data_IF_303458071161
#
_entry.id   IF_303458071161
#
_cell.length_a   1.000
_cell.length_b   1.000
_cell.length_c   1.000
_cell.angle_alpha   90.00
_cell.angle_beta   90.00
_cell.angle_gamma   90.00
#
_symmetry.space_group_name_H-M   'P 1'
#
loop_
_entity.id
_entity.type
_entity.pdbx_description
1 polymer ?
#
# COMPACT_ATOMS: atom_id res chain seq x y z
N UNK A 1 34.39 -23.72 -18.66
CA UNK A 1 33.74 -22.36 -18.48
C UNK A 1 32.94 -22.55 -17.03
N UNK A 2 32.76 -21.84 -16.63
CA UNK A 2 32.56 -22.04 -14.85
C UNK A 2 30.97 -21.08 -14.76
N UNK A 3 29.95 -22.14 -14.76
CA UNK A 3 28.48 -21.47 -14.33
C UNK A 3 28.74 -20.45 -13.36
N UNK A 4 28.56 -19.70 -13.39
CA UNK A 4 28.03 -18.34 -12.42
C UNK A 4 27.20 -19.35 -11.49
N UNK A 5 27.31 -19.24 -10.12
CA UNK A 5 26.11 -19.36 -9.25
C UNK A 5 24.95 -18.32 -9.38
N UNK A 6 23.94 -18.85 -9.85
CA UNK A 6 22.60 -18.25 -9.58
C UNK A 6 22.41 -17.82 -7.56
N UNK A 7 22.67 -16.28 -7.33
CA UNK A 7 22.29 -15.54 -6.25
C UNK A 7 21.35 -16.44 -5.59
N UNK A 8 21.41 -16.77 -4.26
CA UNK A 8 20.63 -17.64 -3.23
C UNK A 8 19.47 -16.41 -2.77
N UNK A 9 19.35 -15.26 -3.39
CA UNK A 9 18.65 -13.70 -2.97
C UNK A 9 17.41 -14.14 -3.36
N UNK A 10 16.61 -14.24 -2.41
CA UNK A 10 14.89 -14.21 -3.11
C UNK A 10 14.29 -12.97 -3.73
N UNK A 11 13.27 -12.99 -3.95
CA UNK A 11 13.29 -11.54 -4.93
C UNK A 11 13.31 -10.36 -3.35
N UNK A 12 13.70 -9.11 -3.93
CA UNK A 12 14.22 -8.26 -3.11
C UNK A 12 12.90 -7.57 -2.48
N UNK A 13 12.79 -7.42 -1.36
CA UNK A 13 11.63 -6.87 -0.49
C UNK A 13 11.36 -5.40 -0.65
N UNK A 14 9.66 -4.58 -1.39
CA UNK A 14 10.20 -3.57 -1.93
C UNK A 14 10.24 -2.31 -0.91
N UNK A 15 10.16 -2.36 0.77
CA UNK A 15 10.35 -1.84 1.38
C UNK A 15 11.86 -2.02 2.13
N UNK A 16 12.94 -2.36 1.26
CA UNK A 16 14.47 -2.68 1.25
C UNK A 16 15.04 -1.67 0.83
N UNK A 17 16.34 -1.07 0.32
CA UNK A 17 17.03 -0.50 -0.09
C UNK A 17 16.50 1.13 -0.45
N UNK A 18 16.19 1.60 0.49
CA UNK A 18 14.93 3.08 0.62
C UNK A 18 16.08 3.95 0.49
N UNK A 19 15.85 5.10 -0.09
CA UNK A 19 16.80 6.59 -0.50
C UNK A 19 16.01 7.69 0.22
N UNK A 20 15.11 7.40 1.21
CA UNK A 20 13.55 8.02 2.10
C UNK A 20 13.68 7.18 3.27
N UNK A 21 13.17 7.89 4.07
CA UNK A 21 12.29 7.06 5.22
C UNK A 21 11.40 6.84 5.00
N UNK A 22 10.56 5.89 5.96
CA UNK A 22 9.16 5.65 5.51
C UNK A 22 7.93 6.44 6.41
N UNK A 23 7.33 7.16 5.21
CA UNK A 23 6.25 8.31 6.46
C UNK A 23 5.57 6.80 6.87
N UNK A 24 4.78 7.27 8.64
CA UNK A 24 4.14 6.39 9.53
C UNK A 24 2.81 7.45 9.83
N UNK A 25 1.98 6.87 10.34
CA UNK A 25 0.31 7.46 10.76
C UNK A 25 -0.23 6.09 11.50
N UNK A 26 -1.01 6.04 12.15
CA UNK A 26 -1.87 5.80 13.07
C UNK A 26 -3.41 6.17 12.81
N UNK A 27 -4.45 5.70 12.45
CA UNK A 27 -5.84 5.90 11.95
C UNK A 27 -6.90 5.22 12.66
N UNK A 28 -7.69 5.69 13.35
CA UNK A 28 -9.23 5.04 14.30
C UNK A 28 -10.18 4.48 12.98
N UNK A 29 -9.63 5.21 11.53
CA UNK A 29 -10.44 4.63 10.60
C UNK A 29 -9.88 4.57 8.94
N UNK A 30 -10.12 3.74 8.09
CA UNK A 30 -9.05 3.52 6.99
C UNK A 30 -9.01 4.66 6.24
N UNK A 31 -8.17 5.30 5.50
CA UNK A 31 -7.75 6.18 4.65
C UNK A 31 -8.79 6.15 3.14
N UNK A 32 -8.85 5.16 2.69
CA UNK A 32 -9.80 5.05 1.41
C UNK A 32 -11.36 5.02 1.80
N UNK A 33 -12.00 6.44 1.39
CA UNK A 33 -12.91 6.72 1.49
C UNK A 33 -14.32 5.92 1.79
N UNK A 34 -14.00 4.92 0.67
CA UNK A 34 -14.89 3.79 0.38
C UNK A 34 -15.20 2.98 1.51
N UNK A 35 -14.20 2.56 2.13
CA UNK A 35 -14.01 2.00 2.61
C UNK A 35 -14.14 2.18 4.69
N UNK A 36 -14.14 3.61 5.17
CA UNK A 36 -14.24 4.34 5.90
C UNK A 36 -16.04 4.62 6.32
N UNK A 37 -16.97 4.27 5.05
CA UNK A 37 -18.48 4.62 5.17
C UNK A 37 -18.28 2.48 5.58
N UNK A 38 -17.95 2.18 5.11
CA UNK A 38 -18.33 0.40 5.58
C UNK A 38 -17.97 -0.19 7.11
N UNK A 39 -16.61 0.73 7.29
CA UNK A 39 -15.98 0.48 8.51
C UNK A 39 -17.20 1.21 9.58
N UNK A 40 -17.77 2.45 9.41
CA UNK A 40 -18.45 3.15 10.33
C UNK A 40 -19.34 2.27 10.61
N UNK A 41 -20.31 1.51 9.82
CA UNK A 41 -21.29 0.44 9.85
C UNK A 41 -20.96 -0.63 10.59
N UNK A 42 -20.07 -1.22 10.56
CA UNK A 42 -19.39 -2.31 10.95
C UNK A 42 -19.51 -1.95 12.64
N UNK A 43 -18.55 -0.89 12.70
CA UNK A 43 -18.38 -0.14 14.39
C UNK A 43 -19.33 -0.22 14.79
N UNK A 44 -20.89 0.39 14.06
CA UNK A 44 -22.05 0.70 14.89
C UNK A 44 -23.21 -0.35 14.79
N UNK A 45 -22.61 -1.25 14.37
CA UNK A 45 -23.84 -2.65 14.00
C UNK A 45 -24.63 -2.06 13.12
N UNK A 46 -24.37 -1.22 11.95
CA UNK A 46 -24.88 -1.03 10.68
C UNK A 46 -25.24 -2.36 9.40
N UNK A 47 -25.65 -2.98 9.17
CA UNK A 47 -25.81 -3.53 7.35
C UNK A 47 -24.70 -3.00 6.73
N UNK A 48 -24.07 -3.76 5.94
CA UNK A 48 -22.76 -3.51 5.25
C UNK A 48 -23.49 -4.35 3.85
N UNK A 49 -22.91 -3.27 2.76
CA UNK A 49 -22.89 -4.84 1.57
C UNK A 49 -21.70 -5.82 1.40
N UNK A 50 -21.97 -7.00 0.88
CA UNK A 50 -21.65 -8.36 1.02
C UNK A 50 -20.90 -8.02 -0.59
N UNK A 51 -19.50 -8.09 -0.46
CA UNK A 51 -18.91 -8.13 -1.79
C UNK A 51 -19.53 -8.94 -2.70
N UNK A 52 -19.61 -8.30 -3.87
CA UNK A 52 -20.10 -9.31 -4.84
C UNK A 52 -19.53 -10.01 -5.60
N UNK A 53 -18.46 -10.70 -5.12
CA UNK A 53 -17.31 -11.82 -5.33
C UNK A 53 -18.05 -13.11 -4.19
N UNK A 54 -18.72 -12.79 -3.50
CA UNK A 54 -19.28 -13.54 -2.37
C UNK A 54 -20.64 -13.72 -2.06
N UNK A 55 -21.52 -13.00 -2.20
CA UNK A 55 -22.79 -12.70 -2.67
C UNK A 55 -23.59 -11.36 -2.83
N UNK A 56 -24.63 -11.30 -2.61
CA UNK A 56 -25.95 -10.26 -2.84
C UNK A 56 -26.41 -10.16 -1.57
N UNK A 57 -26.73 -8.64 -1.01
CA UNK A 57 -27.06 -7.86 -0.31
C UNK A 57 -26.61 -7.53 0.82
N UNK A 58 -26.93 -7.49 1.89
CA UNK A 58 -26.44 -6.52 3.28
C UNK A 58 -26.88 -7.85 4.30
N UNK A 59 -25.44 -7.51 5.35
CA UNK A 59 -25.85 -8.35 6.23
C UNK A 59 -24.64 -7.12 7.78
N UNK A 60 -25.38 -7.95 8.56
CA UNK A 60 -24.50 -7.49 9.76
C UNK A 60 -23.51 -8.16 10.21
N UNK A 61 -22.43 -7.61 10.04
CA UNK A 61 -20.91 -8.47 10.72
C UNK A 61 -19.86 -7.99 11.30
N UNK A 62 -19.54 -8.43 12.07
CA UNK A 62 -18.23 -8.39 12.91
C UNK A 62 -17.15 -8.36 12.15
N UNK A 63 -15.67 -7.24 12.75
CA UNK A 63 -14.36 -7.13 11.83
C UNK A 63 -13.98 -8.15 11.17
N UNK A 64 -14.02 -9.01 12.42
CA UNK A 64 -13.46 -10.36 12.18
C UNK A 64 -13.81 -10.84 10.77
N UNK A 65 -15.06 -11.46 10.46
CA UNK A 65 -15.49 -11.58 9.27
C UNK A 65 -15.74 -10.60 8.06
N UNK A 66 -15.54 -9.23 8.18
CA UNK A 66 -15.36 -8.40 7.08
C UNK A 66 -13.67 -8.41 6.49
N UNK A 67 -12.95 -8.70 7.46
CA UNK A 67 -11.26 -8.72 7.51
C UNK A 67 -11.13 -9.91 7.04
N UNK A 68 -11.49 -11.16 7.50
CA UNK A 68 -11.56 -12.32 7.52
C UNK A 68 -10.69 -13.17 6.22
N UNK A 69 -10.93 -12.20 4.69
CA UNK A 69 -9.92 -12.77 3.86
C UNK A 69 -9.00 -12.09 3.42
N UNK A 70 -9.10 -10.71 3.98
CA UNK A 70 -7.40 -10.19 3.56
C UNK A 70 -6.10 -10.70 4.43
N UNK A 71 -5.18 -10.49 3.56
CA UNK A 71 -3.67 -11.08 3.90
C UNK A 71 -3.60 -10.62 5.28
N UNK A 72 -2.17 -11.61 5.56
CA UNK A 72 -1.67 -10.77 6.23
C UNK A 72 -0.42 -9.59 5.55
N UNK A 73 0.24 -8.79 5.90
CA UNK A 73 1.54 -8.37 5.70
C UNK A 73 2.49 -8.53 6.26
N UNK A 74 3.65 -9.58 6.08
CA UNK A 74 4.53 -9.99 6.67
C UNK A 74 5.72 -9.31 6.81
N UNK A 75 6.30 -7.84 5.49
CA UNK A 75 6.51 -7.07 5.65
C UNK A 75 6.69 -6.15 6.54
N UNK A 76 5.32 -5.77 6.95
CA UNK A 76 5.07 -4.48 8.26
C UNK A 76 3.99 -5.47 9.13
N UNK A 77 4.40 -6.43 10.12
CA UNK A 77 3.58 -7.42 10.81
C UNK A 77 2.99 -6.60 12.18
N UNK A 78 3.38 -5.83 12.75
CA UNK A 78 3.24 -4.86 13.74
C UNK A 78 2.39 -3.89 13.73
N UNK A 79 0.90 -3.84 14.27
CA UNK A 79 0.26 -2.67 14.83
C UNK A 79 1.20 -1.78 15.10
N UNK A 80 1.36 -0.25 14.45
CA UNK A 80 1.77 1.23 14.77
C UNK A 80 1.21 1.42 15.97
N UNK A 81 -0.15 0.98 16.63
CA UNK A 81 -0.25 1.44 17.97
C UNK A 81 -0.15 0.72 19.24
N UNK A 82 -0.79 -0.51 19.17
CA UNK A 82 -0.73 -1.34 20.57
C UNK A 82 0.67 -2.21 19.93
N UNK A 83 1.44 -2.47 19.06
CA UNK A 83 2.47 -3.27 18.91
C UNK A 83 2.02 -5.16 18.71
N UNK A 84 0.48 -4.74 18.53
CA UNK A 84 0.20 -6.14 18.27
C UNK A 84 0.43 -6.75 16.63
N UNK A 85 0.70 -8.45 16.70
CA UNK A 85 1.06 -8.74 15.20
C UNK A 85 -0.60 -9.18 14.38
N UNK A 86 -1.50 -9.46 15.13
CA UNK A 86 -3.00 -9.67 15.09
C UNK A 86 -3.48 -8.83 13.78
N UNK A 87 -2.58 -8.57 12.75
CA UNK A 87 -3.15 -7.84 11.71
C UNK A 87 -3.64 -8.05 10.52
N UNK A 88 -4.55 -7.07 9.70
CA UNK A 88 -4.52 -8.04 8.52
C UNK A 88 -4.27 -6.08 7.50
N UNK A 89 -4.20 -6.69 6.28
CA UNK A 89 -3.55 -5.79 4.99
C UNK A 89 -5.01 -5.14 4.37
N UNK A 90 -5.36 -4.48 4.97
CA UNK A 90 -6.49 -3.70 4.14
C UNK A 90 -6.56 -2.58 2.91
N UNK A 91 -4.59 -2.09 2.54
CA UNK A 91 -4.88 -1.77 1.48
C UNK A 91 -3.21 -1.55 1.26
N UNK A 92 -3.02 -1.93 0.05
CA UNK A 92 -1.39 -2.19 -0.26
C UNK A 92 -1.55 -1.35 -1.89
N UNK A 93 -0.90 -0.57 -2.49
CA UNK A 93 -0.36 0.06 -3.70
C UNK A 93 0.99 -0.05 -3.83
N UNK A 94 1.45 -0.34 -5.08
CA UNK A 94 2.62 -0.51 -5.31
C UNK A 94 3.42 -0.17 -6.50
N UNK A 95 3.76 1.46 -7.15
CA UNK A 95 4.13 1.72 -8.17
C UNK A 95 5.60 2.10 -8.96
N UNK A 96 6.25 1.28 -9.53
CA UNK A 96 7.67 1.12 -9.98
C UNK A 96 7.57 2.05 -11.25
N UNK A 97 8.47 3.15 -11.39
CA UNK A 97 8.28 4.01 -12.51
C UNK A 97 10.03 4.09 -12.96
N UNK A 98 10.59 3.72 -13.91
CA UNK A 98 11.69 3.59 -14.59
C UNK A 98 12.89 4.09 -13.28
N UNK A 99 12.73 3.09 -12.98
CA UNK A 99 13.71 2.24 -11.68
C UNK A 99 13.41 2.85 -10.31
N UNK A 100 12.57 3.95 -9.74
CA UNK A 100 11.74 4.27 -8.75
C UNK A 100 10.54 3.66 -8.35
N UNK A 101 10.60 3.76 -6.98
CA UNK A 101 9.49 3.04 -6.00
C UNK A 101 8.96 4.29 -5.28
N UNK A 102 7.37 4.01 -5.53
CA UNK A 102 6.13 4.81 -4.84
C UNK A 102 5.46 3.37 -4.46
N UNK A 103 5.19 3.66 -2.91
CA UNK A 103 4.32 2.46 -2.71
C UNK A 103 3.55 2.81 -1.22
N UNK A 104 2.20 2.38 -1.37
CA UNK A 104 1.80 2.97 0.36
C UNK A 104 1.26 1.46 0.90
N UNK A 105 0.99 1.61 2.64
CA UNK A 105 0.21 0.48 2.97
C UNK A 105 -0.56 0.59 4.07
N UNK A 106 -1.45 0.45 4.28
CA UNK A 106 -2.59 0.36 5.87
C UNK A 106 -2.70 -1.39 6.57
N UNK A 107 -2.90 -1.18 7.27
CA UNK A 107 -2.50 -2.14 8.12
C UNK A 107 -4.15 -2.69 8.78
N UNK A 108 -4.75 -2.80 9.15
CA UNK A 108 -6.16 -3.45 10.69
C UNK A 108 -5.54 -4.27 11.32
N UNK A 109 -5.68 -3.82 12.67
CA UNK A 109 -5.49 -4.36 13.75
C UNK A 109 -6.26 -4.78 14.38
N UNK A 110 -6.07 -6.27 14.71
CA UNK A 110 -7.79 -6.87 15.04
C UNK A 110 -7.87 -7.25 16.27
N UNK A 111 -6.66 -6.79 17.69
CA UNK A 111 -6.93 -6.67 18.52
C UNK A 111 -7.30 -5.12 19.37
N UNK A 112 -6.97 -3.95 18.25
CA UNK A 112 -7.42 -2.96 18.99
C UNK A 112 -7.97 -1.51 17.59
N UNK A 113 -7.90 -2.14 16.69
CA UNK A 113 -9.23 -1.61 15.72
C UNK A 113 -8.69 -0.37 15.08
N UNK A 114 -7.33 -0.37 14.56
CA UNK A 114 -6.65 0.70 15.01
C UNK A 114 -5.84 0.76 13.45
N UNK A 115 -6.06 1.38 12.35
CA UNK A 115 -4.98 1.64 11.13
C UNK A 115 -3.43 1.88 11.10
N UNK A 116 -2.78 1.21 10.95
CA UNK A 116 -1.40 1.13 10.75
C UNK A 116 -0.92 1.82 9.30
N UNK A 117 -1.03 2.97 8.91
CA UNK A 117 -0.39 3.78 7.63
C UNK A 117 0.75 3.73 7.18
N UNK A 118 1.88 3.17 6.45
CA UNK A 118 3.04 3.46 5.75
C UNK A 118 2.95 3.85 4.36
N UNK A 119 3.56 4.55 4.22
CA UNK A 119 4.01 5.22 2.80
C UNK A 119 5.26 5.46 2.60
N UNK A 120 6.18 5.37 1.25
CA UNK A 120 7.21 5.78 0.43
C UNK A 120 7.81 6.13 -0.74
N UNK A 121 7.46 7.35 -0.78
CA UNK A 121 8.37 7.60 -2.38
C UNK A 121 9.88 8.10 -2.31
N UNK A 122 10.29 7.87 -3.39
CA UNK A 122 11.68 7.85 -3.82
C UNK A 122 11.86 9.32 -3.96
N UNK A 123 12.82 9.80 -3.62
CA UNK A 123 12.96 11.17 -3.51
C UNK A 123 12.61 12.04 -4.74
N UNK A 124 13.02 11.39 -6.06
CA UNK A 124 13.41 11.84 -7.92
C UNK A 124 12.46 10.77 -8.50
N UNK A 125 11.27 10.57 -7.48
CA UNK A 125 9.78 9.75 -8.64
C UNK A 125 9.20 10.79 -9.07
N UNK A 126 8.88 10.15 -10.39
CA UNK A 126 7.81 11.46 -10.81
C UNK A 126 7.00 10.42 -11.52
N UNK A 127 6.26 10.99 -12.00
CA UNK A 127 4.43 10.15 -12.37
C UNK A 127 5.05 10.51 -14.05
N UNK A 128 4.30 9.32 -14.54
CA UNK A 128 4.66 9.81 -16.60
C UNK A 128 3.94 10.62 -16.99
N UNK A 129 3.20 11.29 -16.02
CA UNK A 129 2.50 12.86 -16.77
C UNK A 129 3.47 13.73 -16.35
N UNK A 130 4.56 13.73 -14.93
CA UNK A 130 5.19 14.63 -14.30
C UNK A 130 6.62 14.77 -15.26
N UNK A 131 7.03 13.34 -15.69
CA UNK A 131 8.37 12.95 -16.65
C UNK A 131 7.76 13.46 -18.27
N UNK A 132 6.57 13.44 -18.74
CA UNK A 132 6.61 13.58 -19.78
C UNK A 132 6.19 15.10 -20.16
N UNK A 133 5.53 15.74 -19.34
CA UNK A 133 5.85 17.54 -19.07
C UNK A 133 7.70 18.20 -18.93
N UNK A 134 8.21 17.34 -17.85
CA UNK A 134 9.55 17.93 -17.65
C UNK A 134 10.76 17.34 -19.42
N UNK A 135 10.32 16.29 -20.24
CA UNK A 135 10.82 16.09 -21.21
C UNK A 135 10.20 17.23 -22.16
N UNK A 136 9.19 17.05 -22.48
CA UNK A 136 8.49 18.43 -23.18
C UNK A 136 9.26 19.83 -23.10
N UNK A 137 9.67 20.45 -21.60
CA UNK A 137 9.97 21.64 -21.50
C UNK A 137 11.54 21.47 -21.90
N UNK A 138 12.53 20.53 -21.55
CA UNK A 138 13.47 20.07 -22.38
C UNK A 138 13.60 20.43 -23.49
N UNK A 139 12.44 19.81 -24.66
CA UNK A 139 12.94 19.90 -25.78
C UNK A 139 12.23 21.24 -26.04
N UNK A 140 11.29 22.04 -25.65
CA UNK A 140 11.13 23.50 -25.87
C UNK A 140 12.16 24.42 -25.65
N UNK A 141 13.25 24.35 -25.05
CA UNK A 141 13.89 25.18 -24.91
C UNK A 141 15.39 24.51 -25.01
N UNK A 142 15.00 23.96 -26.23
CA UNK A 142 16.67 23.62 -27.14
C UNK A 142 17.38 22.78 -26.67
N UNK A 143 17.27 22.19 -25.36
CA UNK A 143 18.13 21.16 -24.73
C UNK A 143 17.81 19.66 -25.84
N UNK A 144 18.41 19.45 -26.69
CA UNK A 144 18.40 18.42 -27.21
C UNK A 144 20.08 17.94 -27.49
N UNK A 145 20.01 17.00 -25.96
CA UNK A 145 20.65 15.85 -26.36
C UNK A 145 19.91 15.03 -26.01
N UNK A 146 19.18 14.32 -26.69
CA UNK A 146 18.88 12.39 -26.20
C UNK A 146 19.74 11.72 -25.57
N UNK A 147 19.11 11.53 -23.93
CA UNK A 147 19.69 10.16 -23.66
C UNK A 147 18.74 9.13 -23.70
N UNK A 148 19.53 8.56 -24.99
CA UNK A 148 19.07 6.89 -25.23
C UNK A 148 19.50 6.24 -24.22
#
# INVERSE_FOLDING_TARGET
MSKAKKSEAGPLAYNTNLRAEIETDVNTAPRARVHSVEWRKIMTGEPVEINPSIGHGFKIMPVSEWSARWKRNDDFPDCLQCKGTNTKEHHFTQTWCRGKKLWESELLCLDCHHFSWRSYKDPDFKTPEEFERDRWDAIIAGQTSILA
#
